data_IF_118764279003
#
_entry.id   IF_118764279003
#
_cell.length_a   1.000
_cell.length_b   1.000
_cell.length_c   1.000
_cell.angle_alpha   90.00
_cell.angle_beta   90.00
_cell.angle_gamma   90.00
#
_symmetry.space_group_name_H-M   'P 1'
#
loop_
_entity.id
_entity.type
_entity.pdbx_description
1 polymer ?
#
# COMPACT_ATOMS: atom_id res chain seq x y z
N UNK A 1 10.04 15.04 -21.00
CA UNK A 1 9.87 14.17 -19.70
C UNK A 1 8.92 14.06 -18.04
N UNK A 2 8.64 13.29 -17.89
CA UNK A 2 8.11 13.46 -17.31
C UNK A 2 8.28 12.70 -15.53
N UNK A 3 8.98 13.27 -14.46
CA UNK A 3 9.34 12.54 -13.55
C UNK A 3 8.87 11.72 -12.64
N UNK A 4 9.63 10.69 -11.99
CA UNK A 4 8.92 9.43 -11.50
C UNK A 4 7.71 9.91 -10.54
N UNK A 5 8.46 10.60 -9.56
CA UNK A 5 7.38 10.92 -8.68
C UNK A 5 5.82 11.61 -9.65
N UNK A 6 5.69 12.45 -10.40
CA UNK A 6 4.46 12.69 -11.39
C UNK A 6 3.94 11.21 -12.05
N UNK A 7 4.72 10.56 -12.44
CA UNK A 7 4.10 9.45 -12.84
C UNK A 7 3.41 8.44 -11.98
N UNK A 8 3.85 8.27 -10.54
CA UNK A 8 3.14 7.66 -9.38
C UNK A 8 1.98 8.21 -9.36
N UNK A 9 2.20 9.72 -8.41
CA UNK A 9 0.88 10.10 -8.35
C UNK A 9 -0.16 10.49 -9.50
N UNK A 10 -0.07 10.50 -11.03
CA UNK A 10 -0.49 10.10 -11.90
C UNK A 10 -1.51 8.44 -12.06
N UNK A 11 -0.42 7.76 -11.67
CA UNK A 11 -0.89 6.18 -11.75
C UNK A 11 -1.89 6.12 -10.32
N UNK A 12 -1.75 6.68 -9.12
CA UNK A 12 -2.42 6.66 -8.69
C UNK A 12 -3.83 7.05 -8.28
N UNK A 13 -3.74 8.39 -9.55
CA UNK A 13 -4.91 8.96 -9.64
C UNK A 13 -5.82 8.57 -10.13
N UNK A 14 -5.62 7.56 -11.24
CA UNK A 14 -6.26 6.27 -12.08
C UNK A 14 -7.08 5.95 -11.39
N UNK A 15 -6.55 5.29 -10.19
CA UNK A 15 -7.55 4.42 -9.41
C UNK A 15 -8.87 4.80 -8.64
N UNK A 16 -8.68 6.77 -8.55
CA UNK A 16 -9.82 7.33 -7.98
C UNK A 16 -10.96 8.29 -9.14
N UNK A 17 -9.98 7.79 -9.80
CA UNK A 17 -10.80 9.17 -11.11
C UNK A 17 -12.84 9.34 -11.47
N UNK A 18 -13.11 7.53 -11.43
CA UNK A 18 -14.55 7.51 -11.17
C UNK A 18 -14.91 7.57 -9.85
N UNK A 19 -14.46 7.25 -8.96
CA UNK A 19 -15.03 7.69 -7.49
C UNK A 19 -13.83 7.57 -6.90
N UNK A 20 -13.67 8.77 -6.14
CA UNK A 20 -12.37 9.22 -5.34
C UNK A 20 -12.80 8.71 -3.87
N UNK A 21 -13.47 8.77 -3.65
CA UNK A 21 -14.05 9.00 -1.88
C UNK A 21 -13.96 7.39 -1.88
N UNK A 22 -14.80 6.46 -2.75
CA UNK A 22 -15.00 5.13 -2.07
C UNK A 22 -13.92 4.50 -1.93
N UNK A 23 -13.03 4.87 -3.52
CA UNK A 23 -11.42 4.03 -3.48
C UNK A 23 -11.01 4.47 -2.39
N UNK A 24 -10.59 5.38 -2.46
CA UNK A 24 -9.75 5.68 -1.25
C UNK A 24 -10.14 5.60 0.38
N UNK A 25 -11.46 4.94 0.35
CA UNK A 25 -11.61 4.32 1.71
C UNK A 25 -11.44 3.03 1.57
N UNK A 26 -11.67 1.97 0.64
CA UNK A 26 -11.51 0.96 0.04
C UNK A 26 -10.09 0.51 0.73
N UNK A 27 -9.17 1.56 0.01
CA UNK A 27 -7.53 1.39 -0.30
C UNK A 27 -7.04 1.78 1.14
N UNK A 28 -7.62 2.50 2.12
CA UNK A 28 -7.47 2.89 3.31
C UNK A 28 -7.83 2.07 5.05
N UNK A 29 -9.00 1.45 4.38
CA UNK A 29 -9.74 0.88 5.54
C UNK A 29 -9.41 -0.92 5.52
N UNK A 30 -8.46 -1.49 5.27
CA UNK A 30 -8.48 -2.93 4.95
C UNK A 30 -7.55 -3.14 3.81
N UNK A 31 -7.67 -2.55 2.59
CA UNK A 31 -7.06 -3.33 1.13
C UNK A 31 -5.69 -2.38 0.89
N UNK A 32 -5.17 -1.98 2.01
CA UNK A 32 -3.68 -0.66 1.52
C UNK A 32 -2.80 -2.14 1.39
N UNK A 33 -2.80 -3.41 2.21
CA UNK A 33 -1.96 -4.20 1.80
C UNK A 33 -1.79 -4.68 0.13
N UNK A 34 -3.08 -4.30 -0.50
CA UNK A 34 -2.50 -4.45 -2.07
C UNK A 34 -2.90 -3.84 -2.62
N UNK A 35 -3.38 -2.18 -2.55
CA UNK A 35 -2.87 -1.01 -3.07
C UNK A 35 -1.10 -0.85 -3.13
N UNK A 36 -0.48 -1.37 -1.71
CA UNK A 36 0.72 -1.05 -1.39
C UNK A 36 1.57 -2.51 -3.16
N UNK A 37 1.44 -3.43 -3.46
CA UNK A 37 1.55 -4.30 -3.90
C UNK A 37 1.05 -3.82 -5.60
N UNK A 38 -0.07 -3.75 -5.64
CA UNK A 38 -0.42 -3.02 -7.00
C UNK A 38 0.54 -1.44 -7.38
N UNK A 39 1.21 -0.64 -6.44
CA UNK A 39 2.37 -0.18 -6.77
C UNK A 39 3.97 -0.63 -7.01
N UNK A 40 4.05 -1.77 -6.35
CA UNK A 40 5.31 -2.28 -6.10
C UNK A 40 5.61 -2.89 -7.65
N UNK A 41 3.86 -3.87 -8.36
CA UNK A 41 4.12 -4.19 -9.39
C UNK A 41 4.15 -3.27 -10.58
N UNK A 42 3.51 -2.13 -10.37
CA UNK A 42 3.68 -1.00 -11.65
C UNK A 42 5.33 -0.57 -11.86
N UNK A 43 5.83 -0.38 -10.40
CA UNK A 43 6.94 0.69 -10.68
C UNK A 43 8.14 -0.07 -10.43
N UNK A 44 8.16 -1.40 -9.80
CA UNK A 44 9.44 -2.55 -9.59
C UNK A 44 10.81 -2.61 -10.96
N UNK A 45 10.39 -1.95 -12.25
CA UNK A 45 10.99 -2.60 -13.21
C UNK A 45 11.78 -1.01 -13.51
N UNK A 46 11.29 0.37 -12.68
CA UNK A 46 11.53 1.61 -13.04
C UNK A 46 12.13 2.21 -11.91
N UNK A 47 12.10 1.79 -11.16
CA UNK A 47 12.96 2.48 -10.08
C UNK A 47 13.16 1.07 -8.54
N UNK A 48 13.80 1.69 -7.81
CA UNK A 48 13.97 0.51 -6.15
C UNK A 48 12.74 0.29 -5.77
N UNK A 49 12.00 -0.23 -5.49
CA UNK A 49 10.84 -0.64 -4.73
C UNK A 49 10.52 -1.56 -3.41
N UNK A 50 9.46 -1.36 -2.48
CA UNK A 50 10.01 -2.02 -1.50
C UNK A 50 8.40 -1.92 -0.71
N UNK A 51 8.16 -2.94 0.10
CA UNK A 51 6.87 -3.00 0.35
C UNK A 51 7.39 -2.34 1.90
N UNK A 52 6.65 -1.23 2.36
CA UNK A 52 6.91 -0.53 3.97
C UNK A 52 5.57 -0.62 4.56
N UNK A 53 6.11 -1.25 6.34
CA UNK A 53 4.81 -1.60 6.78
C UNK A 53 5.21 -0.47 8.32
N UNK A 54 4.03 0.13 8.92
CA UNK A 54 3.71 0.40 10.13
C UNK A 54 3.28 -0.62 11.10
N UNK A 55 3.95 -1.09 12.24
CA UNK A 55 3.13 -2.07 12.79
C UNK A 55 2.30 -1.17 13.96
N UNK A 56 2.43 -0.16 14.12
CA UNK A 56 1.80 0.82 14.85
C UNK A 56 0.38 1.20 14.59
N UNK A 57 0.15 1.56 13.55
CA UNK A 57 -0.66 1.86 12.63
C UNK A 57 -1.31 0.81 11.72
N UNK A 58 -0.57 -0.28 11.70
CA UNK A 58 -1.24 -1.47 10.66
C UNK A 58 -1.54 -0.91 9.50
N UNK A 59 -0.47 -0.22 8.87
CA UNK A 59 -0.37 0.21 7.40
C UNK A 59 1.04 -0.37 6.62
N UNK A 60 0.08 -0.25 5.28
CA UNK A 60 0.99 -0.79 4.34
C UNK A 60 1.43 0.75 3.27
N UNK A 61 2.70 0.52 2.97
CA UNK A 61 2.52 1.79 1.57
C UNK A 61 3.64 0.93 0.62
N UNK A 62 4.21 1.66 -0.14
CA UNK A 62 5.12 1.30 -1.35
C UNK A 62 5.74 2.33 -1.14
N UNK A 63 7.35 1.97 -0.94
CA UNK A 63 8.78 2.71 -1.10
C UNK A 63 8.98 2.81 -2.32
N UNK A 64 8.70 4.25 -3.14
CA UNK A 64 9.52 4.03 -4.34
C UNK A 64 10.58 5.18 -4.68
N UNK A 65 12.20 4.85 -4.95
CA UNK A 65 12.66 5.64 -4.84
C UNK A 65 12.88 5.55 -3.39
N UNK A 66 13.34 7.32 -3.05
CA UNK A 66 13.29 7.30 -1.53
C UNK A 66 11.58 7.75 -0.93
N UNK A 67 10.89 7.88 -1.86
CA UNK A 67 9.43 8.16 -1.05
C UNK A 67 8.23 7.13 -0.32
N UNK A 68 7.48 7.57 -0.05
CA UNK A 68 5.98 6.76 0.76
C UNK A 68 5.01 7.00 -0.79
N UNK A 69 4.25 5.98 -1.04
CA UNK A 69 3.26 5.93 -1.44
C UNK A 69 2.28 5.39 -1.16
N UNK A 70 1.27 5.80 -1.25
CA UNK A 70 -0.45 4.75 -0.68
C UNK A 70 -1.30 5.41 -1.88
N UNK A 71 -3.16 4.98 -1.72
CA UNK A 71 -4.17 5.27 -1.98
C UNK A 71 -3.92 7.19 -2.18
N UNK A 72 -3.52 7.17 -1.35
CA UNK A 72 -3.90 9.06 -0.83
C UNK A 72 -2.80 10.22 -1.47
N UNK A 73 -1.48 9.31 -2.48
CA UNK A 73 -0.54 9.75 -2.55
C UNK A 73 0.81 9.69 -1.99
N UNK A 74 1.68 10.27 -1.55
CA UNK A 74 2.76 10.59 -1.15
C UNK A 74 2.59 11.35 0.36
N UNK A 75 2.99 10.01 1.10
CA UNK A 75 3.11 10.17 2.71
C UNK A 75 4.29 11.00 3.03
N UNK A 76 4.03 11.44 3.59
CA UNK A 76 5.13 12.89 4.27
C UNK A 76 4.98 12.95 6.06
N UNK A 77 4.95 11.90 6.53
CA UNK A 77 4.58 11.94 8.03
C UNK A 77 5.37 11.46 8.32
N UNK A 78 7.03 12.54 8.86
CA UNK A 78 7.96 11.78 9.46
C UNK A 78 8.16 11.21 10.38
N UNK A 79 7.06 10.89 11.74
CA UNK A 79 6.94 10.47 12.56
C UNK A 79 6.38 8.92 12.78
N UNK A 80 6.40 8.73 11.20
CA UNK A 80 5.88 7.17 10.99
C UNK A 80 6.91 5.99 10.58
N UNK A 81 7.56 5.36 11.56
CA UNK A 81 8.68 4.39 11.34
C UNK A 81 8.16 3.56 10.57
N UNK A 82 8.35 3.19 9.45
CA UNK A 82 7.98 2.49 8.22
C UNK A 82 9.44 1.33 8.35
N UNK A 83 8.91 0.01 8.42
CA UNK A 83 10.06 -1.14 8.41
C UNK A 83 9.92 -1.83 7.06
N UNK A 84 10.96 -2.06 6.43
CA UNK A 84 10.77 -3.13 5.21
C UNK A 84 10.10 -4.58 5.32
N UNK A 85 9.16 -4.79 4.40
CA UNK A 85 7.79 -5.70 4.76
C UNK A 85 8.60 -6.49 4.81
N UNK A 86 9.45 -6.85 3.76
CA UNK A 86 10.16 -8.08 3.60
C UNK A 86 11.26 -8.39 5.00
N UNK A 87 11.78 -7.35 5.76
CA UNK A 87 12.48 -8.08 6.77
C UNK A 87 11.87 -7.97 7.53
N UNK A 88 10.66 -7.29 7.75
CA UNK A 88 9.79 -7.78 9.01
C UNK A 88 9.02 -8.90 8.45
N UNK A 89 8.65 -9.96 7.98
CA UNK A 89 8.24 -11.10 7.54
C UNK A 89 9.69 -12.19 8.15
N UNK A 90 10.84 -11.65 7.55
CA UNK A 90 11.87 -12.70 8.05
C UNK A 90 11.91 -12.49 9.49
N UNK A 91 12.04 -11.26 10.50
CA UNK A 91 11.84 -11.45 11.71
C UNK A 91 10.44 -11.70 12.63
N UNK A 92 9.61 -11.46 12.27
CA UNK A 92 8.09 -12.18 12.88
C UNK A 92 7.06 -13.08 11.57
N UNK A 93 7.79 -14.09 11.42
CA UNK A 93 7.16 -14.53 10.39
C UNK A 93 5.64 -15.20 10.61
N UNK A 94 5.25 -15.33 11.81
CA UNK A 94 4.04 -15.56 12.42
C UNK A 94 3.04 -14.48 12.43
N UNK A 95 3.73 -13.97 13.31
CA UNK A 95 2.83 -12.34 12.82
C UNK A 95 2.25 -11.74 11.77
N UNK A 96 3.66 -11.82 10.62
CA UNK A 96 3.16 -11.57 9.55
C UNK A 96 2.28 -12.65 8.48
N UNK A 97 2.45 -13.45 8.99
CA UNK A 97 1.51 -14.49 8.28
C UNK A 97 0.30 -14.27 8.63
N UNK A 98 -0.03 -14.25 10.31
CA UNK A 98 -1.74 -13.16 10.82
C UNK A 98 -2.25 -12.58 9.75
N UNK A 99 -1.08 -11.12 9.75
CA UNK A 99 -1.37 -10.02 9.21
C UNK A 99 -1.78 -10.10 7.45
N UNK A 100 -1.42 -11.05 6.86
CA UNK A 100 -1.67 -11.14 5.73
C UNK A 100 -3.25 -11.93 5.33
N UNK A 101 -3.37 -12.96 5.93
CA UNK A 101 -4.32 -13.71 6.27
C UNK A 101 -5.56 -12.46 6.73
N UNK A 102 -5.60 -11.72 7.40
CA UNK A 102 -6.64 -11.28 7.98
C UNK A 102 -7.07 -10.06 6.72
N UNK A 103 -5.98 -9.46 6.12
CA UNK A 103 -6.28 -8.64 4.74
C UNK A 103 -7.30 -9.32 3.73
N UNK A 104 -6.72 -10.65 3.76
CA UNK A 104 -7.78 -11.61 2.36
C UNK A 104 -9.05 -11.84 3.37
N UNK A 105 -8.84 -12.02 4.23
CA UNK A 105 -10.30 -12.35 4.98
C UNK A 105 -11.29 -11.00 5.52
N UNK A 106 -10.55 -10.35 5.59
CA UNK A 106 -11.40 -8.91 5.13
C UNK A 106 -12.00 -8.41 3.75
N UNK A 107 -11.05 -8.80 3.22
CA UNK A 107 -11.36 -8.62 1.75
C UNK A 107 -12.93 -9.47 1.22
N UNK A 108 -12.83 -11.10 1.64
CA UNK A 108 -13.55 -11.52 1.32
C UNK A 108 -14.84 -11.15 2.64
N UNK A 109 -14.69 -10.98 3.65
CA UNK A 109 -15.74 -10.37 4.23
C UNK A 109 -16.65 -9.01 3.45
N UNK A 110 -15.48 -8.50 2.73
CA UNK A 110 -16.71 -7.01 2.12
C UNK A 110 -17.72 -7.47 0.74
N UNK A 111 -16.91 -8.36 0.52
CA UNK A 111 -17.72 -9.40 -0.89
C UNK A 111 -18.39 -9.94 -0.21
N UNK A 112 -18.62 -10.42 0.52
CA UNK A 112 -19.82 -11.20 0.77
C UNK A 112 -21.48 -10.21 1.53
N UNK A 113 -20.68 -9.41 1.96
CA UNK A 113 -21.37 -8.36 3.12
C UNK A 113 -22.33 -7.48 1.68
N UNK A 114 -21.63 -7.59 0.60
CA UNK A 114 -21.93 -6.59 -0.46
C UNK A 114 -23.39 -7.46 -1.33
N UNK A 115 -23.42 -8.54 -1.32
CA UNK A 115 -24.23 -9.25 -1.80
C UNK A 115 -25.09 -9.01 -1.37
#
# INVERSE_FOLDING_TARGET
MKGLHVKVIQFIEQFYKFNKADTIKLFTEGMCYWFAHILYERFKDEAFCTIAYDPIGNHFCCMIDTKFYDITGELIDESIDWYSWKLYQLREPEESSRIVIDCILKEQRETIWEN
#
